data_IF_538394090852
#
_entry.id   IF_538394090852
#
_cell.length_a   1.000
_cell.length_b   1.000
_cell.length_c   1.000
_cell.angle_alpha   90.00
_cell.angle_beta   90.00
_cell.angle_gamma   90.00
#
_symmetry.space_group_name_H-M   'P 1'
#
loop_
_entity.id
_entity.type
_entity.pdbx_description
1 polymer ?
#
# COMPACT_ATOMS: atom_id res chain seq x y z
N UNK A 1 -14.18 20.43 9.07
CA UNK A 1 -14.76 19.28 8.93
C UNK A 1 -13.53 18.08 8.84
N UNK A 2 -13.67 17.25 8.89
CA UNK A 2 -12.46 15.46 9.10
C UNK A 2 -13.49 14.76 8.01
N UNK A 3 -12.72 14.44 7.29
CA UNK A 3 -13.15 13.29 6.31
C UNK A 3 -12.77 11.94 6.86
N UNK A 4 -12.04 11.83 7.48
CA UNK A 4 -11.14 10.32 7.93
C UNK A 4 -10.49 11.17 9.81
N UNK A 5 -11.16 9.95 10.60
CA UNK A 5 -10.03 9.96 12.20
C UNK A 5 -10.26 9.08 12.08
N UNK A 6 -8.86 8.39 12.81
CA UNK A 6 -8.76 7.07 13.48
C UNK A 6 -7.41 7.23 14.60
N UNK A 7 -6.82 6.51 15.36
CA UNK A 7 -5.38 5.91 16.14
C UNK A 7 -4.56 5.79 15.04
N UNK A 8 -3.25 5.95 14.69
CA UNK A 8 -1.79 5.53 14.17
C UNK A 8 -2.03 3.85 14.08
N UNK A 9 -2.25 3.16 15.24
CA UNK A 9 -2.52 1.82 14.99
C UNK A 9 -3.61 1.22 13.65
N UNK A 10 -4.88 2.39 13.78
CA UNK A 10 -5.66 2.09 12.98
C UNK A 10 -5.83 2.45 11.77
N UNK A 11 -4.85 3.99 11.23
CA UNK A 11 -4.45 4.31 10.06
C UNK A 11 -3.66 3.30 9.15
N UNK A 12 -2.87 2.62 10.38
CA UNK A 12 -1.93 1.53 9.79
C UNK A 12 -2.49 0.45 8.87
N UNK A 13 -3.67 0.02 9.79
CA UNK A 13 -4.15 -1.42 9.51
C UNK A 13 -5.11 -0.74 8.23
N UNK A 14 -5.92 0.57 7.81
CA UNK A 14 -6.07 0.85 7.02
C UNK A 14 -5.64 0.78 6.01
N UNK A 15 -4.05 1.45 6.12
CA UNK A 15 -3.37 1.92 4.79
C UNK A 15 -3.02 0.22 4.22
N UNK A 16 -2.95 -0.48 4.82
CA UNK A 16 -1.86 -1.73 4.18
C UNK A 16 -3.24 -2.59 4.14
N UNK A 17 -3.87 -3.25 4.73
CA UNK A 17 -5.00 -4.01 5.05
C UNK A 17 -6.22 -3.80 4.53
N UNK A 18 -6.64 -2.88 4.88
CA UNK A 18 -8.16 -2.30 4.05
C UNK A 18 -8.69 -1.05 3.25
N UNK A 19 -7.47 -0.84 2.15
CA UNK A 19 -7.48 -0.01 1.69
C UNK A 19 -7.73 1.33 1.52
N UNK A 20 -6.98 2.26 2.55
CA UNK A 20 -7.82 3.46 3.14
C UNK A 20 -8.36 4.31 2.12
N UNK A 21 -8.16 4.63 0.71
CA UNK A 21 -8.56 5.36 0.10
C UNK A 21 -10.06 5.35 -0.36
N UNK A 22 -10.59 4.13 -0.45
CA UNK A 22 -11.92 3.54 -0.27
C UNK A 22 -12.40 3.52 1.26
N UNK A 23 -11.75 3.76 1.89
CA UNK A 23 -12.41 4.30 3.50
C UNK A 23 -12.98 5.91 3.45
N UNK A 24 -11.53 6.25 2.81
CA UNK A 24 -11.93 8.09 2.94
C UNK A 24 -12.89 8.35 1.48
N UNK A 25 -13.00 7.67 0.65
CA UNK A 25 -14.16 8.14 -0.54
C UNK A 25 -15.78 7.42 -0.09
N UNK A 26 -15.84 6.70 0.71
CA UNK A 26 -17.05 6.26 1.66
C UNK A 26 -17.29 7.80 3.01
N UNK A 27 -16.38 7.52 3.32
CA UNK A 27 -16.62 9.02 4.05
C UNK A 27 -16.96 10.08 4.02
N UNK A 28 -15.80 10.82 2.56
CA UNK A 28 -15.97 11.89 1.28
C UNK A 28 -17.40 11.75 1.57
N UNK A 29 -18.30 11.08 1.17
CA UNK A 29 -19.55 11.08 0.33
C UNK A 29 -20.35 11.44 1.72
N UNK A 30 -20.53 10.32 2.51
CA UNK A 30 -20.83 10.84 3.75
C UNK A 30 -21.10 12.22 4.11
N UNK A 31 -20.05 12.23 4.05
CA UNK A 31 -19.57 13.97 4.98
C UNK A 31 -20.20 15.06 3.75
N UNK A 32 -19.98 14.90 2.27
CA UNK A 32 -19.68 15.83 1.46
C UNK A 32 -21.21 15.87 0.30
N UNK A 33 -21.54 14.35 0.52
CA UNK A 33 -23.21 14.06 -0.31
C UNK A 33 -22.18 14.19 -1.87
N UNK A 34 -20.89 13.89 -1.93
CA UNK A 34 -20.23 13.75 -3.63
C UNK A 34 -19.25 12.88 -3.42
N UNK A 35 -19.31 11.64 -4.29
CA UNK A 35 -17.91 11.11 -4.48
C UNK A 35 -16.65 11.90 -4.87
N UNK A 36 -15.36 11.65 -4.47
CA UNK A 36 -14.32 12.26 -5.09
C UNK A 36 -14.58 12.02 -6.14
N UNK A 37 -13.52 13.07 -6.84
CA UNK A 37 -13.33 13.21 -8.16
C UNK A 37 -12.01 12.32 -8.53
N UNK A 38 -11.85 11.69 -9.68
CA UNK A 38 -10.58 10.36 -9.79
C UNK A 38 -9.24 11.17 -9.73
N UNK A 39 -9.37 12.37 -9.55
CA UNK A 39 -7.73 12.75 -9.52
C UNK A 39 -7.63 12.89 -7.88
N UNK A 40 -8.29 13.13 -7.37
CA UNK A 40 -8.27 13.66 -5.84
C UNK A 40 -7.98 11.90 -5.08
N UNK A 41 -9.48 10.59 -5.62
CA UNK A 41 -9.02 9.40 -5.02
C UNK A 41 -7.58 8.94 -5.43
N UNK A 42 -7.17 9.28 -6.87
CA UNK A 42 -5.28 8.74 -6.67
C UNK A 42 -4.37 9.16 -6.32
N UNK A 43 -4.80 10.95 -5.75
CA UNK A 43 -3.80 11.49 -4.67
C UNK A 43 -3.69 11.19 -3.21
N UNK A 44 -4.83 10.35 -2.51
CA UNK A 44 -4.74 9.51 -1.42
C UNK A 44 -4.39 8.70 -1.93
N UNK A 45 -4.47 7.43 -2.73
CA UNK A 45 -4.06 6.14 -3.31
C UNK A 45 -2.10 6.10 -3.29
N UNK A 46 -1.63 7.41 -3.68
CA UNK A 46 -0.65 7.72 -3.79
C UNK A 46 0.26 8.11 -2.48
N UNK A 47 -0.51 8.73 -1.73
CA UNK A 47 0.26 9.80 -0.99
C UNK A 47 0.01 8.88 0.67
N UNK A 48 -1.14 8.52 0.62
CA UNK A 48 -1.59 8.43 2.27
C UNK A 48 -0.51 6.93 2.36
N UNK A 49 -0.11 5.81 1.47
CA UNK A 49 0.38 4.84 1.49
C UNK A 49 1.88 5.13 1.96
N UNK A 50 2.62 6.24 1.90
CA UNK A 50 4.24 6.40 2.14
C UNK A 50 3.94 7.74 3.64
N UNK A 51 2.80 8.34 3.53
CA UNK A 51 2.34 8.44 5.18
C UNK A 51 2.29 7.51 5.86
N UNK A 52 1.62 6.36 5.76
CA UNK A 52 1.48 5.11 6.15
C UNK A 52 3.01 4.14 6.83
N UNK A 53 3.76 4.65 5.55
CA UNK A 53 5.11 4.21 5.90
C UNK A 53 5.78 4.73 6.89
N UNK A 54 5.75 5.76 7.02
CA UNK A 54 6.75 6.73 7.85
C UNK A 54 6.43 6.45 9.25
N UNK A 55 4.51 6.75 9.00
CA UNK A 55 4.33 5.66 10.46
C UNK A 55 4.19 4.79 11.00
N UNK A 56 4.91 3.93 10.49
CA UNK A 56 5.65 2.72 11.03
C UNK A 56 6.27 2.58 12.05
N UNK A 57 7.34 3.63 11.84
CA UNK A 57 8.37 3.52 12.89
C UNK A 57 7.64 3.60 14.38
N UNK A 58 8.30 2.71 15.56
CA UNK A 58 7.76 2.39 16.45
C UNK A 58 8.31 3.33 17.52
N UNK A 59 9.32 4.02 17.12
CA UNK A 59 9.27 5.95 17.62
C UNK A 59 8.29 6.51 18.12
N UNK A 60 7.11 6.31 17.17
CA UNK A 60 6.13 7.46 17.07
C UNK A 60 4.86 6.22 17.50
N UNK A 61 4.33 6.68 18.97
CA UNK A 61 3.29 5.99 19.87
C UNK A 61 1.91 5.71 18.63
N UNK A 62 1.41 4.38 19.10
CA UNK A 62 0.36 3.72 18.14
C UNK A 62 -1.18 4.11 18.47
N UNK A 63 -1.04 4.72 19.79
CA UNK A 63 -2.30 5.52 20.23
C UNK A 63 -2.67 7.06 19.58
N UNK A 64 -1.25 7.58 18.84
CA UNK A 64 -1.44 8.99 18.30
C UNK A 64 -2.34 9.23 17.48
N UNK A 65 -3.38 9.93 17.04
CA UNK A 65 -4.26 10.79 16.33
C UNK A 65 -3.75 10.73 15.26
N UNK A 66 -4.24 10.54 14.08
CA UNK A 66 -4.85 10.43 12.58
C UNK A 66 -5.85 11.14 12.10
N UNK A 67 -5.67 12.28 11.06
CA UNK A 67 -6.93 12.69 10.47
C UNK A 67 -5.98 13.30 9.18
N UNK A 68 -7.36 13.22 8.46
CA UNK A 68 -6.96 13.58 6.89
C UNK A 68 -8.01 14.66 6.65
N UNK A 69 -7.40 15.17 5.87
CA UNK A 69 -8.26 16.14 4.66
C UNK A 69 -9.46 16.98 5.69
N UNK A 70 -8.65 18.09 6.67
CA UNK A 70 -9.20 18.44 7.63
C UNK A 70 -9.77 19.71 6.99
N UNK A 71 -11.05 20.29 6.28
CA UNK A 71 -11.69 21.65 5.97
C UNK A 71 -11.14 22.53 7.22
N UNK A 72 -10.68 23.53 7.04
CA UNK A 72 -10.59 24.60 8.72
C UNK A 72 -11.55 25.54 8.04
N UNK A 73 -13.09 25.76 9.55
CA UNK A 73 -13.85 26.40 9.36
C UNK A 73 -13.56 27.61 8.86
N UNK A 74 -14.72 28.39 8.25
CA UNK A 74 -15.07 29.51 7.67
C UNK A 74 -13.84 29.91 6.47
N UNK A 75 -13.32 28.54 6.03
CA UNK A 75 -11.99 28.73 4.90
C UNK A 75 -12.36 27.81 3.62
N UNK A 76 -12.10 27.77 2.22
CA UNK A 76 -12.03 26.79 1.47
C UNK A 76 -10.23 26.20 2.03
N UNK A 77 -9.41 26.35 3.06
CA UNK A 77 -8.28 26.03 3.09
C UNK A 77 -8.52 24.26 3.94
N UNK A 78 -8.20 23.16 3.59
CA UNK A 78 -7.88 22.11 3.82
C UNK A 78 -6.38 21.56 3.82
N UNK A 79 -6.36 20.65 5.38
CA UNK A 79 -4.95 20.07 5.90
C UNK A 79 -5.57 18.96 5.37
N UNK A 80 -4.21 18.63 4.59
CA UNK A 80 -4.24 17.11 4.07
C UNK A 80 -4.16 16.27 5.10
N UNK A 81 -3.29 16.29 6.33
CA UNK A 81 -2.98 15.19 7.54
C UNK A 81 -2.55 16.35 8.92
N UNK A 82 -3.57 15.73 9.81
CA UNK A 82 -3.50 15.94 10.86
C UNK A 82 -2.10 15.07 11.94
N UNK A 83 -1.66 14.93 12.57
CA UNK A 83 -1.30 13.82 13.65
C UNK A 83 -1.25 14.55 14.96
N UNK A 84 -1.83 14.34 15.92
CA UNK A 84 -2.09 14.78 17.32
C UNK A 84 -1.36 13.60 18.52
N UNK A 85 -0.90 13.73 18.98
CA UNK A 85 -0.45 13.10 20.01
C UNK A 85 0.06 14.17 21.17
N UNK A 86 1.04 13.35 22.56
CA UNK A 86 1.62 14.21 23.89
C UNK A 86 3.02 13.65 23.34
N UNK A 87 4.09 14.79 24.13
CA UNK A 87 5.00 14.32 24.06
C UNK A 87 5.46 13.54 25.86
N UNK A 88 6.72 13.51 26.08
CA UNK A 88 7.21 12.38 27.46
C UNK A 88 6.66 13.30 28.57
N UNK A 89 6.29 14.65 28.23
CA UNK A 89 6.15 15.49 29.36
C UNK A 89 4.24 15.53 29.55
N UNK A 90 3.78 14.78 28.40
CA UNK A 90 2.30 15.21 28.35
C UNK A 90 1.78 16.38 28.26
N UNK A 91 2.83 17.03 27.26
CA UNK A 91 1.89 18.37 26.78
C UNK A 91 1.30 17.72 25.46
N UNK A 92 0.17 17.97 24.78
CA UNK A 92 -0.44 18.05 23.67
C UNK A 92 1.00 18.88 22.53
N UNK A 93 0.62 17.58 21.36
CA UNK A 93 1.20 18.40 20.46
C UNK A 93 0.71 17.83 18.97
N UNK A 94 0.90 18.83 17.89
CA UNK A 94 0.05 18.75 16.39
C UNK A 94 1.11 18.59 15.74
N UNK A 95 1.18 18.19 14.66
CA UNK A 95 1.87 18.21 13.80
C UNK A 95 1.04 18.46 12.45
N UNK A 96 1.23 19.09 11.37
CA UNK A 96 0.40 19.67 10.36
C UNK A 96 1.49 18.89 8.98
N UNK A 97 0.88 17.96 8.26
CA UNK A 97 1.58 18.22 7.26
C UNK A 97 0.51 18.05 5.88
N UNK A 98 1.37 19.12 4.84
CA UNK A 98 0.96 19.50 3.21
C UNK A 98 1.37 18.62 2.32
N UNK A 99 0.46 17.47 1.53
CA UNK A 99 0.92 16.84 0.55
C UNK A 99 1.09 16.87 -0.57
N UNK A 100 2.06 17.04 -1.47
CA UNK A 100 2.62 17.58 -2.94
C UNK A 100 2.45 16.25 -4.15
N UNK A 101 1.91 16.53 -5.14
CA UNK A 101 1.59 15.27 -5.50
C UNK A 101 3.16 15.88 -6.82
N UNK A 102 4.48 16.24 -6.00
CA UNK A 102 5.53 16.49 -7.18
C UNK A 102 6.43 15.34 -6.89
N UNK A 103 6.97 15.02 -8.83
CA UNK A 103 7.94 14.03 -8.93
C UNK A 103 9.13 14.39 -8.34
N UNK A 104 9.64 16.03 -8.33
CA UNK A 104 10.74 16.05 -7.86
C UNK A 104 10.44 17.64 -7.37
N UNK A 105 11.21 17.75 -6.34
CA UNK A 105 11.70 18.97 -5.59
C UNK A 105 12.97 19.92 -4.97
N UNK A 106 13.67 20.71 -5.42
CA UNK A 106 14.74 21.21 -4.75
C UNK A 106 14.54 22.74 -3.98
N UNK A 107 15.44 23.55 -2.94
CA UNK A 107 15.45 24.79 -2.50
C UNK A 107 15.52 25.30 -2.92
N UNK A 108 14.78 26.51 -2.68
CA UNK A 108 15.29 27.98 -3.39
C UNK A 108 16.26 28.72 -2.31
N UNK A 109 16.85 29.66 -2.82
CA UNK A 109 17.28 30.61 -1.73
C UNK A 109 16.89 31.26 -0.96
N UNK A 110 15.26 31.31 -1.27
CA UNK A 110 14.55 32.01 -0.79
C UNK A 110 13.69 31.13 0.91
N UNK A 111 13.69 31.18 1.76
CA UNK A 111 12.84 31.05 3.42
C UNK A 111 11.55 30.54 2.60
N UNK A 112 10.68 29.66 2.87
CA UNK A 112 9.34 28.85 2.95
C UNK A 112 9.17 28.59 1.40
N UNK A 113 10.63 28.38 0.42
CA UNK A 113 10.26 28.83 -1.34
C UNK A 113 10.95 27.49 -1.62
N UNK A 114 10.23 26.87 -2.42
CA UNK A 114 11.11 25.43 -3.26
C UNK A 114 10.98 25.87 -4.96
N UNK A 115 11.52 25.01 -5.59
CA UNK A 115 11.19 24.91 -7.24
C UNK A 115 10.63 23.46 -7.13
N UNK A 116 9.28 23.18 -7.94
CA UNK A 116 8.81 21.87 -8.29
C UNK A 116 7.78 21.87 -9.50
N UNK A 117 7.87 20.80 -10.02
CA UNK A 117 7.28 20.99 -11.18
C UNK A 117 6.00 20.42 -10.58
N UNK A 118 4.98 21.14 -10.84
CA UNK A 118 3.32 21.51 -10.38
C UNK A 118 2.72 21.14 -11.11
N UNK A 119 2.75 20.42 -11.89
CA UNK A 119 1.98 20.01 -12.97
C UNK A 119 1.47 21.25 -14.70
N UNK A 120 1.36 20.78 -15.49
CA UNK A 120 0.54 21.39 -16.74
C UNK A 120 1.81 21.30 -17.91
N UNK A 121 1.54 21.79 -19.33
CA UNK A 121 2.68 22.15 -19.98
C UNK A 121 3.79 23.01 -19.40
N UNK A 122 4.17 23.45 -18.40
CA UNK A 122 4.45 24.43 -17.65
C UNK A 122 5.73 24.09 -16.88
N UNK A 123 7.19 24.34 -16.95
CA UNK A 123 7.98 23.24 -16.81
C UNK A 123 8.29 23.87 -15.24
N UNK A 124 9.57 23.22 -14.65
CA UNK A 124 9.62 23.86 -13.51
C UNK A 124 9.29 25.38 -12.84
N UNK A 125 8.66 25.71 -11.71
CA UNK A 125 8.25 26.88 -11.06
C UNK A 125 8.24 27.09 -9.79
N UNK A 126 8.76 28.01 -9.62
CA UNK A 126 9.00 28.84 -7.91
C UNK A 126 8.01 29.38 -7.31
N UNK A 127 7.57 28.82 -5.95
CA UNK A 127 6.43 29.32 -5.14
C UNK A 127 6.89 29.16 -4.07
N UNK A 128 6.02 29.93 -3.47
CA UNK A 128 5.68 29.77 -1.43
C UNK A 128 5.29 28.36 -1.07
N UNK A 129 5.81 27.54 -0.49
CA UNK A 129 5.32 26.31 0.78
C UNK A 129 5.65 27.06 2.14
N UNK A 130 4.49 26.37 2.94
CA UNK A 130 5.35 26.34 4.36
C UNK A 130 5.94 25.33 4.98
N UNK A 131 7.39 26.34 4.85
CA UNK A 131 8.43 25.33 5.48
C UNK A 131 9.08 26.01 6.28
N UNK A 132 8.02 26.14 7.76
CA UNK A 132 8.32 26.46 9.09
C UNK A 132 8.37 25.06 9.39
N UNK A 133 10.03 24.67 8.80
CA UNK A 133 10.43 23.32 10.20
C UNK A 133 11.31 24.78 11.26
N UNK A 134 11.45 24.69 12.32
CA UNK A 134 12.39 24.76 13.23
C UNK A 134 13.15 23.61 12.86
N UNK A 135 14.27 24.24 12.36
CA UNK A 135 15.75 22.55 12.06
C UNK A 135 15.45 21.99 13.31
N UNK A 136 15.02 20.60 13.83
CA UNK A 136 15.60 19.77 14.56
C UNK A 136 17.04 19.47 13.72
N UNK A 137 18.12 19.35 14.42
CA UNK A 137 19.28 18.48 14.11
C UNK A 137 18.77 17.30 13.92
N UNK A 138 17.97 17.10 12.64
CA UNK A 138 17.34 15.83 12.16
C UNK A 138 18.98 14.85 11.99
N UNK A 139 19.57 14.11 12.88
CA UNK A 139 20.80 13.42 12.54
C UNK A 139 20.18 12.68 10.85
N UNK A 140 21.33 12.79 10.14
CA UNK A 140 21.18 11.93 8.27
C UNK A 140 19.87 10.90 8.43
N UNK A 141 19.27 10.97 7.63
CA UNK A 141 17.89 9.99 7.54
C UNK A 141 18.74 8.34 8.16
N UNK A 142 18.13 8.37 8.94
CA UNK A 142 18.40 6.96 9.37
C UNK A 142 18.35 6.27 7.95
N UNK A 143 19.12 5.47 6.94
CA UNK A 143 18.89 4.33 6.29
C UNK A 143 17.47 3.97 6.75
N UNK A 144 16.49 3.66 6.03
CA UNK A 144 15.25 3.22 5.96
C UNK A 144 15.73 1.99 7.00
N UNK A 145 15.55 1.44 8.75
CA UNK A 145 16.26 0.33 8.68
C UNK A 145 15.33 -0.72 8.21
N UNK A 146 15.89 -1.01 6.93
CA UNK A 146 15.22 -2.66 6.45
C UNK A 146 15.32 -3.70 7.72
N UNK A 147 14.82 -3.88 8.54
CA UNK A 147 14.37 -5.36 9.46
C UNK A 147 14.51 -6.42 8.32
N UNK A 148 16.03 -7.13 8.53
CA UNK A 148 16.81 -8.12 8.12
C UNK A 148 15.76 -9.05 8.13
N UNK A 149 15.19 -9.82 7.28
CA UNK A 149 14.32 -10.78 7.12
C UNK A 149 14.48 -12.01 8.08
N UNK A 150 14.26 -12.10 9.13
CA UNK A 150 14.72 -12.64 10.45
C UNK A 150 14.39 -14.21 10.29
N UNK A 151 14.84 -15.45 9.76
CA UNK A 151 14.95 -16.76 9.88
C UNK A 151 14.80 -16.90 11.07
N UNK A 152 13.56 -17.61 11.03
CA UNK A 152 13.24 -18.85 12.36
C UNK A 152 14.11 -20.14 12.26
N UNK A 153 14.68 -20.56 13.45
CA UNK A 153 14.93 -22.16 13.45
C UNK A 153 13.91 -22.75 14.12
N UNK A 154 13.98 -24.25 13.43
CA UNK A 154 13.00 -25.73 14.22
C UNK A 154 12.90 -25.11 15.43
N UNK A 155 13.78 -25.02 16.30
CA UNK A 155 14.45 -24.52 17.47
C UNK A 155 13.47 -24.17 18.39
N UNK A 156 13.64 -22.34 17.59
CA UNK A 156 12.71 -21.41 17.69
C UNK A 156 11.63 -21.39 17.64
N UNK A 157 11.05 -22.31 16.78
CA UNK A 157 9.48 -22.48 16.38
C UNK A 157 8.68 -23.27 17.69
N UNK A 158 10.00 -23.97 17.93
CA UNK A 158 9.43 -25.35 18.95
C UNK A 158 8.81 -24.44 20.26
N UNK A 159 10.16 -23.14 20.32
CA UNK A 159 9.77 -22.60 21.77
C UNK A 159 8.79 -21.18 21.87
N UNK A 160 8.02 -20.88 21.03
CA UNK A 160 6.66 -20.41 20.23
C UNK A 160 7.30 -19.14 19.67
N UNK A 161 8.18 -18.87 18.92
CA UNK A 161 8.31 -17.90 18.43
C UNK A 161 7.85 -17.52 17.30
N UNK A 162 6.75 -16.88 17.05
CA UNK A 162 5.99 -15.99 15.70
C UNK A 162 6.38 -16.42 14.30
N UNK A 163 6.42 -17.50 13.38
CA UNK A 163 6.68 -17.58 12.05
C UNK A 163 5.80 -18.16 10.87
N UNK A 164 5.71 -17.67 9.98
CA UNK A 164 5.34 -18.25 8.80
C UNK A 164 6.02 -18.29 7.49
N UNK A 165 5.62 -19.59 6.74
CA UNK A 165 6.40 -20.31 5.81
C UNK A 165 6.81 -19.48 4.87
N UNK A 166 8.00 -19.14 4.69
CA UNK A 166 9.14 -18.88 3.64
C UNK A 166 8.61 -19.60 1.81
N UNK A 167 8.21 -19.10 0.96
CA UNK A 167 7.73 -19.89 -0.24
C UNK A 167 7.82 -19.37 -1.59
N UNK A 168 8.19 -19.98 -2.07
CA UNK A 168 8.83 -19.38 -3.94
C UNK A 168 7.03 -19.20 -4.27
N UNK A 169 6.82 -17.80 -5.17
CA UNK A 169 5.61 -17.66 -5.28
C UNK A 169 5.12 -18.67 -6.35
N UNK A 170 6.06 -19.43 -7.08
CA UNK A 170 5.92 -20.71 -7.98
C UNK A 170 5.04 -21.78 -7.82
N UNK A 171 5.98 -21.91 -6.43
CA UNK A 171 5.63 -23.50 -6.21
C UNK A 171 4.15 -22.92 -4.97
N UNK A 172 4.42 -21.96 -4.93
CA UNK A 172 2.60 -21.51 -3.74
C UNK A 172 1.25 -21.55 -5.18
N UNK A 173 2.08 -21.22 -6.48
CA UNK A 173 0.41 -21.57 -7.71
C UNK A 173 -0.17 -22.84 -7.50
N UNK A 174 -0.07 -23.83 -7.21
CA UNK A 174 0.02 -25.47 -7.00
C UNK A 174 -0.94 -25.58 -6.21
N UNK A 175 -0.86 -25.26 -5.08
CA UNK A 175 -0.93 -25.50 -3.32
C UNK A 175 -1.80 -25.01 -2.70
N UNK A 176 -2.36 -23.48 -3.25
CA UNK A 176 -2.57 -22.34 -2.32
C UNK A 176 -4.25 -22.98 -1.60
N UNK A 177 -4.99 -23.99 -1.83
CA UNK A 177 -6.46 -24.30 -1.63
C UNK A 177 -6.04 -25.02 -0.27
N UNK A 178 -5.26 -25.23 0.12
CA UNK A 178 -4.83 -25.59 1.47
C UNK A 178 -3.38 -24.93 2.45
N UNK A 179 -4.37 -24.53 3.22
CA UNK A 179 -2.88 -23.68 4.35
C UNK A 179 -1.71 -24.73 4.56
N UNK A 180 -2.15 -25.97 4.57
CA UNK A 180 -1.27 -27.23 5.09
C UNK A 180 0.05 -27.60 4.12
N UNK A 181 -0.28 -27.33 3.33
CA UNK A 181 0.53 -27.31 1.62
C UNK A 181 1.52 -26.20 1.57
N UNK A 182 1.44 -24.76 2.31
CA UNK A 182 1.99 -23.72 2.53
C UNK A 182 2.81 -24.47 3.43
N UNK A 183 2.79 -24.83 4.39
CA UNK A 183 3.54 -24.95 5.49
C UNK A 183 5.01 -26.54 5.12
N UNK A 184 3.97 -27.42 4.34
CA UNK A 184 4.94 -28.41 3.89
C UNK A 184 5.79 -28.17 2.48
N UNK A 185 5.88 -26.59 2.02
CA UNK A 185 6.15 -26.68 1.10
C UNK A 185 7.34 -25.22 1.22
N UNK A 186 7.29 -25.16 2.77
CA UNK A 186 8.14 -23.48 3.47
C UNK A 186 10.02 -24.34 3.05
N UNK A 187 10.11 -23.24 2.46
CA UNK A 187 11.75 -23.67 2.62
C UNK A 187 12.56 -22.77 3.41
N UNK A 188 11.69 -21.82 3.95
CA UNK A 188 12.22 -21.24 5.62
C UNK A 188 11.08 -21.13 6.31
N UNK A 189 11.45 -20.55 7.27
CA UNK A 189 10.54 -20.17 8.37
C UNK A 189 10.73 -18.31 8.51
N UNK A 190 10.17 -17.64 8.71
CA UNK A 190 10.26 -16.16 8.23
C UNK A 190 9.34 -15.60 10.08
N UNK A 191 10.13 -14.70 10.96
CA UNK A 191 9.34 -14.10 12.03
C UNK A 191 8.78 -13.14 11.44
N UNK A 192 7.79 -12.59 11.91
CA UNK A 192 7.15 -11.69 11.66
C UNK A 192 6.90 -10.91 12.48
N UNK A 193 6.88 -9.17 12.21
CA UNK A 193 6.85 -8.36 13.02
C UNK A 193 5.69 -8.36 14.32
N UNK A 194 5.97 -7.98 15.33
CA UNK A 194 5.17 -8.21 16.83
C UNK A 194 3.64 -8.02 16.65
N UNK A 195 3.41 -7.12 15.99
CA UNK A 195 2.27 -6.56 15.74
C UNK A 195 0.92 -7.75 14.61
N UNK A 196 1.96 -8.05 13.74
CA UNK A 196 1.28 -9.51 12.86
C UNK A 196 1.15 -10.80 13.93
N UNK A 197 -0.14 -11.02 13.75
CA UNK A 197 -0.26 -12.48 14.38
C UNK A 197 0.03 -13.39 13.49
N UNK A 198 0.72 -14.56 13.41
CA UNK A 198 0.90 -15.62 11.93
C UNK A 198 -1.26 -16.07 12.34
N UNK A 199 -1.23 -16.42 11.16
CA UNK A 199 -2.34 -17.47 10.63
C UNK A 199 -2.17 -17.90 9.74
N UNK A 200 -3.21 -19.05 9.57
CA UNK A 200 -3.22 -20.19 8.45
C UNK A 200 -3.32 -19.42 7.10
N UNK A 201 -2.84 -19.75 6.53
CA UNK A 201 -2.70 -18.95 5.16
C UNK A 201 -1.73 -18.33 4.74
N UNK A 202 -1.07 -17.69 6.37
CA UNK A 202 -0.50 -16.53 5.88
C UNK A 202 0.95 -17.00 5.24
N UNK A 203 2.07 -16.14 4.08
CA UNK A 203 2.94 -16.82 3.97
C UNK A 203 4.11 -15.19 3.73
N UNK A 204 5.42 -15.95 3.36
CA UNK A 204 6.55 -14.97 2.76
C UNK A 204 7.04 -15.37 1.81
N UNK A 205 6.67 -14.07 0.84
CA UNK A 205 7.86 -14.70 -0.36
C UNK A 205 8.18 -13.42 -0.87
N UNK A 206 9.27 -13.90 -1.58
CA UNK A 206 10.18 -12.75 -2.22
C UNK A 206 9.26 -12.46 -3.87
N UNK A 207 9.16 -11.38 -3.95
CA UNK A 207 8.63 -10.67 -5.04
C UNK A 207 9.98 -10.32 -6.57
N UNK A 208 10.19 -10.88 -7.48
CA UNK A 208 10.72 -10.45 -8.62
C UNK A 208 10.51 -9.81 -9.39
N UNK A 209 10.89 -8.23 -9.94
CA UNK A 209 10.43 -7.92 -11.32
C UNK A 209 9.91 -6.42 -10.86
N UNK A 210 10.00 -5.55 -11.51
CA UNK A 210 9.60 -3.93 -11.57
C UNK A 210 8.63 -3.70 -11.95
N UNK A 211 7.40 -4.70 -12.37
CA UNK A 211 5.96 -4.47 -12.71
C UNK A 211 5.10 -3.37 -11.54
N UNK A 212 5.62 -3.52 -10.12
CA UNK A 212 4.83 -3.26 -9.14
C UNK A 212 5.72 -2.51 -8.40
N UNK A 213 7.09 -1.53 -8.43
CA UNK A 213 8.37 -0.70 -8.19
C UNK A 213 7.58 0.64 -7.31
N UNK A 214 6.63 0.84 -7.45
CA UNK A 214 5.64 2.24 -6.98
C UNK A 214 4.89 2.07 -5.13
N UNK A 215 5.10 0.25 -4.93
CA UNK A 215 4.59 -0.50 -3.95
C UNK A 215 5.33 -1.11 -3.26
N UNK A 216 5.63 -2.36 -4.37
CA UNK A 216 6.88 -3.26 -4.10
C UNK A 216 8.19 -3.12 -4.42
N UNK A 217 9.32 -2.79 -4.25
CA UNK A 217 10.77 -3.06 -4.36
C UNK A 217 10.81 -4.26 -4.98
N UNK A 218 11.68 -4.13 -6.25
CA UNK A 218 11.88 -5.59 -6.78
C UNK A 218 13.12 -6.06 -5.72
N UNK A 219 13.08 -7.33 -5.55
CA UNK A 219 13.37 -8.14 -4.55
C UNK A 219 12.76 -8.57 -3.23
N UNK A 220 12.35 -7.45 -2.80
CA UNK A 220 11.11 -7.60 -1.95
C UNK A 220 10.80 -9.06 -1.54
N UNK A 221 10.87 -9.27 0.33
CA UNK A 221 9.96 -10.45 1.02
C UNK A 221 8.78 -9.33 1.02
N UNK A 222 7.72 -10.28 0.80
CA UNK A 222 6.10 -9.57 1.13
C UNK A 222 5.43 -10.56 1.47
N UNK A 223 4.87 -10.37 2.57
CA UNK A 223 3.41 -10.98 3.32
C UNK A 223 2.57 -11.46 2.85
N UNK A 224 1.98 -12.42 2.07
CA UNK A 224 1.00 -12.86 1.35
C UNK A 224 -0.14 -13.50 2.68
N UNK A 225 -1.55 -13.15 1.89
CA UNK A 225 -2.62 -14.41 2.80
C UNK A 225 -2.83 -15.02 1.10
N UNK A 226 -2.84 -16.03 1.46
CA UNK A 226 -3.77 -17.28 0.20
C UNK A 226 -4.89 -17.41 0.72
N UNK A 227 -5.82 -17.71 -0.97
CA UNK A 227 -7.10 -17.60 -1.18
C UNK A 227 -7.99 -16.41 -0.91
N UNK A 228 -7.31 -15.27 -1.03
CA UNK A 228 -7.93 -13.85 -0.21
C UNK A 228 -9.57 -14.22 -0.28
N UNK A 229 -10.49 -14.12 0.87
CA UNK A 229 -11.61 -13.75 0.83
C UNK A 229 -12.55 -12.56 0.77
N UNK A 230 -13.71 -12.15 -0.47
CA UNK A 230 -14.15 -10.73 0.16
C UNK A 230 -13.86 -10.43 -1.68
N UNK A 231 -14.02 -8.75 -1.54
CA UNK A 231 -13.47 -8.14 -2.92
C UNK A 231 -12.12 -8.59 -3.14
N UNK A 232 -11.93 -8.59 -4.78
CA UNK A 232 -9.94 -8.46 -5.19
C UNK A 232 -10.07 -6.70 -5.50
N UNK A 233 -11.00 -5.78 -6.14
CA UNK A 233 -11.22 -5.21 -6.77
C UNK A 233 -10.45 -3.87 -5.68
N UNK A 234 -9.09 -3.45 -6.58
CA UNK A 234 -8.37 -2.58 -5.97
C UNK A 234 -7.33 -2.90 -5.13
N UNK A 235 -6.98 -4.08 -4.93
CA UNK A 235 -5.89 -4.89 -4.41
C UNK A 235 -5.04 -5.66 -4.92
N UNK A 236 -3.72 -5.30 -4.52
CA UNK A 236 -2.53 -6.03 -5.28
C UNK A 236 -2.99 -7.37 -4.60
N UNK A 237 -2.55 -8.23 -5.78
CA UNK A 237 -3.21 -9.58 -5.58
C UNK A 237 -2.09 -10.55 -7.18
N UNK A 238 -1.49 -11.55 -6.74
CA UNK A 238 -1.06 -12.76 -7.20
C UNK A 238 -1.76 -13.19 -7.78
N UNK A 239 -1.74 -13.22 -9.06
CA UNK A 239 -3.00 -14.09 -10.23
C UNK A 239 -1.65 -14.87 -10.70
N UNK A 240 -2.74 -16.16 -11.25
CA UNK A 240 -2.09 -17.40 -11.72
C UNK A 240 -3.35 -17.51 -13.38
N UNK A 241 -2.41 -17.52 -14.07
CA UNK A 241 -3.04 -17.48 -15.43
C UNK A 241 -2.94 -18.11 -16.85
N UNK A 242 -3.06 -19.55 -17.15
CA UNK A 242 -2.37 -20.34 -18.04
C UNK A 242 -2.29 -19.54 -19.25
N UNK A 243 -2.62 -18.53 -19.86
CA UNK A 243 -1.68 -17.89 -20.80
C UNK A 243 -1.17 -16.11 -20.83
N UNK A 244 -0.58 -16.64 -19.22
CA UNK A 244 0.48 -15.42 -18.88
C UNK A 244 1.50 -16.13 -18.79
N UNK A 245 2.28 -15.71 -19.64
CA UNK A 245 4.11 -15.81 -19.08
C UNK A 245 4.36 -14.43 -18.80
N UNK A 246 4.87 -14.34 -17.46
CA UNK A 246 5.54 -13.24 -17.06
C UNK A 246 7.49 -13.55 -17.27
N UNK A 247 7.66 -12.52 -17.55
CA UNK A 247 9.25 -12.51 -17.79
C UNK A 247 10.11 -12.47 -17.10
N UNK A 248 9.43 -12.09 -16.27
CA UNK A 248 10.30 -11.29 -15.03
C UNK A 248 10.26 -12.23 -13.79
N UNK A 249 9.05 -12.89 -13.39
CA UNK A 249 8.63 -14.22 -12.61
C UNK A 249 9.16 -15.18 -13.23
N UNK A 250 9.35 -15.82 -14.45
CA UNK A 250 9.65 -17.08 -14.97
C UNK A 250 8.80 -18.10 -14.26
N UNK A 251 7.52 -17.75 -14.76
CA UNK A 251 6.31 -18.26 -14.15
C UNK A 251 4.85 -17.99 -15.39
N UNK A 252 4.08 -19.10 -14.29
CA UNK A 252 2.12 -18.47 -14.94
C UNK A 252 1.67 -17.91 -14.40
N UNK A 253 2.86 -16.74 -13.01
CA UNK A 253 2.13 -15.92 -11.92
C UNK A 253 2.81 -14.81 -12.32
N UNK A 254 1.97 -13.72 -12.04
CA UNK A 254 1.97 -12.36 -11.74
C UNK A 254 1.64 -11.96 -10.30
N UNK A 255 2.03 -10.27 -9.78
CA UNK A 255 1.73 -9.54 -9.19
C UNK A 255 1.58 -8.45 -9.66
N UNK A 256 0.41 -8.27 -9.39
CA UNK A 256 -0.74 -6.83 -9.91
C UNK A 256 -1.65 -6.62 -9.25
N UNK A 257 -2.31 -5.01 -9.46
CA UNK A 257 -3.04 -4.69 -8.82
C UNK A 257 -4.56 -5.40 -9.30
N UNK A 258 -5.60 -6.00 -9.11
CA UNK A 258 -6.51 -6.17 -9.78
C UNK A 258 -7.71 -5.42 -9.35
N UNK A 259 -8.25 -4.88 -10.94
CA UNK A 259 -9.60 -3.96 -11.28
C UNK A 259 -10.81 -4.98 -11.85
N UNK A 260 -12.03 -4.90 -10.94
CA UNK A 260 -12.61 -5.54 -12.02
C UNK A 260 -14.18 -4.68 -12.09
N UNK A 261 -14.42 -4.08 -13.12
CA UNK A 261 -15.48 -3.99 -13.86
C UNK A 261 -16.57 -4.31 -14.39
N UNK A 262 -18.11 -4.26 -13.70
CA UNK A 262 -19.17 -5.00 -13.91
C UNK A 262 -20.14 -4.40 -15.11
N UNK A 263 -20.26 -5.28 -16.10
CA UNK A 263 -20.89 -4.73 -17.12
C UNK A 263 -22.50 -4.92 -17.20
N UNK A 264 -22.57 -3.86 -17.45
CA UNK A 264 -24.92 -4.12 -17.59
C UNK A 264 -25.37 -3.70 -18.77
N UNK A 265 -25.99 -3.93 -19.62
CA UNK A 265 -26.67 -4.34 -20.54
C UNK A 265 -27.83 -3.05 -20.28
N UNK A 266 -28.16 -2.97 -21.83
CA UNK A 266 -28.83 -1.66 -22.26
C UNK A 266 -30.44 -2.09 -21.17
N UNK A 267 -30.51 -3.67 -21.10
CA UNK A 267 -31.87 -3.77 -20.82
C UNK A 267 -31.87 -4.10 -18.80
N UNK A 268 -30.50 -3.54 -18.09
CA UNK A 268 -30.25 -3.51 -16.97
C UNK A 268 -29.66 -4.86 -16.67
N UNK A 269 -30.14 -5.72 -17.43
CA UNK A 269 -28.69 -7.61 -17.17
C UNK A 269 -27.52 -7.78 -17.02
N UNK A 270 -27.34 -8.00 -16.26
CA UNK A 270 -26.06 -7.85 -15.99
C UNK A 270 -24.90 -8.91 -17.41
N UNK A 271 -23.90 -8.49 -18.12
CA UNK A 271 -23.52 -9.21 -18.93
C UNK A 271 -22.27 -9.95 -18.79
N UNK A 272 -20.99 -9.08 -18.41
CA UNK A 272 -19.89 -9.52 -18.09
C UNK A 272 -18.94 -8.72 -17.41
N UNK A 273 -18.10 -9.57 -16.66
CA UNK A 273 -17.24 -8.96 -15.74
C UNK A 273 -15.79 -8.67 -16.49
N UNK A 274 -15.64 -7.40 -16.58
CA UNK A 274 -13.99 -7.22 -16.65
C UNK A 274 -13.13 -7.34 -16.58
N UNK A 275 -12.11 -7.99 -16.18
CA UNK A 275 -10.69 -7.98 -15.17
C UNK A 275 -9.49 -7.54 -15.95
N UNK A 276 -8.98 -6.44 -14.88
CA UNK A 276 -7.83 -5.92 -15.53
C UNK A 276 -6.67 -5.81 -14.46
N UNK A 277 -5.49 -6.06 -14.87
CA UNK A 277 -4.04 -6.43 -14.22
C UNK A 277 -3.45 -5.27 -14.47
N UNK A 278 -3.41 -4.25 -13.53
CA UNK A 278 -2.59 -2.61 -13.23
C UNK A 278 -1.62 -3.04 -12.74
N UNK A 279 -0.45 -2.82 -13.35
CA UNK A 279 1.28 -2.72 -12.79
C UNK A 279 0.90 -1.59 -12.13
N UNK A 280 1.90 -1.00 -11.09
CA UNK A 280 2.24 -0.08 -10.45
C UNK A 280 3.95 0.52 -10.65
N UNK A 281 4.29 0.59 -11.85
CA UNK A 281 5.50 0.67 -11.89
C UNK A 281 5.83 2.41 -12.51
N UNK A 282 7.14 2.54 -12.46
CA UNK A 282 7.72 3.81 -12.70
C UNK A 282 8.63 3.65 -14.35
N UNK A 283 8.75 1.85 -14.94
CA UNK A 283 9.58 1.79 -15.48
C UNK A 283 8.83 1.87 -16.68
N UNK A 284 9.09 2.15 -18.16
CA UNK A 284 8.56 1.85 -19.34
C UNK A 284 8.24 0.49 -19.35
N UNK A 285 7.29 -0.21 -20.45
CA UNK A 285 6.59 -1.08 -21.13
C UNK A 285 5.69 -1.99 -20.06
N UNK A 286 5.67 -1.27 -18.85
CA UNK A 286 4.59 -1.91 -18.01
C UNK A 286 3.00 -1.77 -18.51
N UNK A 287 2.08 -2.89 -19.68
CA UNK A 287 0.87 -2.37 -20.01
C UNK A 287 -0.08 -3.30 -19.01
N UNK A 288 -1.49 -2.56 -18.68
CA UNK A 288 -2.44 -3.14 -17.84
C UNK A 288 -2.84 -4.41 -18.73
N UNK A 289 -2.67 -5.15 -18.07
CA UNK A 289 -3.36 -6.65 -19.03
C UNK A 289 -4.60 -6.38 -18.49
N UNK A 290 -5.56 -6.82 -19.35
CA UNK A 290 -7.27 -6.99 -19.75
C UNK A 290 -7.25 -8.15 -19.86
N UNK A 291 -8.11 -9.06 -18.81
CA UNK A 291 -8.73 -10.25 -19.42
C UNK A 291 -9.92 -10.02 -19.79
N UNK A 292 -10.09 -11.19 -20.93
CA UNK A 292 -11.21 -11.07 -22.01
C UNK A 292 -12.43 -11.77 -20.94
N UNK A 293 -13.68 -11.40 -20.93
CA UNK A 293 -14.80 -11.99 -19.95
C UNK A 293 -15.12 -13.24 -20.24
N UNK A 294 -14.45 -14.07 -21.60
CA UNK A 294 -14.81 -15.83 -21.61
C UNK A 294 -13.47 -16.36 -20.73
N UNK A 295 -12.43 -15.57 -20.45
CA UNK A 295 -11.11 -15.99 -19.82
C UNK A 295 -11.29 -15.88 -18.16
N UNK A 296 -12.21 -14.80 -18.11
CA UNK A 296 -11.91 -14.51 -16.69
C UNK A 296 -11.99 -15.86 -15.28
N UNK A 297 -12.82 -16.81 -15.92
CA UNK A 297 -13.22 -18.60 -15.20
C UNK A 297 -11.87 -18.94 -15.28
N UNK A 298 -10.95 -18.79 -16.05
CA UNK A 298 -9.52 -19.40 -15.88
C UNK A 298 -8.62 -18.69 -15.45
N UNK A 299 -8.73 -17.42 -14.60
CA UNK A 299 -7.46 -16.55 -13.56
C UNK A 299 -7.89 -16.86 -12.41
N UNK A 300 -6.72 -17.43 -12.25
CA UNK A 300 -6.88 -17.93 -10.45
C UNK A 300 -6.43 -16.47 -9.66
N UNK A 301 -7.29 -16.24 -8.44
CA UNK A 301 -6.28 -15.08 -7.81
C UNK A 301 -6.00 -15.95 -6.12
N UNK A 302 -4.27 -16.37 -6.43
CA UNK A 302 -4.17 -17.15 -5.36
C UNK A 302 -3.78 -16.27 -4.10
N UNK A 303 -3.34 -15.33 -3.82
CA UNK A 303 -2.95 -14.88 -2.74
C UNK A 303 -3.14 -12.97 -2.74
N UNK A 304 -3.19 -12.59 -1.66
CA UNK A 304 -3.51 -10.97 -1.58
C UNK A 304 -2.43 -10.53 -1.12
N UNK A 305 -1.55 -9.08 -1.54
CA UNK A 305 -0.56 -9.00 -1.14
C UNK A 305 -0.91 -8.20 0.06
N UNK A 306 0.03 -7.89 1.42
CA UNK A 306 -0.32 -7.20 2.56
C UNK A 306 0.61 -6.26 2.36
N UNK A 307 2.00 -6.82 2.72
CA UNK A 307 3.11 -5.58 3.29
C UNK A 307 4.26 -6.17 2.91
N UNK A 308 5.38 -5.34 1.99
CA UNK A 308 6.46 -5.73 2.40
C UNK A 308 7.01 -5.72 3.80
N UNK A 309 7.92 -6.94 3.87
CA UNK A 309 8.41 -7.37 5.54
C UNK A 309 9.94 -7.08 5.20
N UNK A 310 10.65 -6.88 3.90
CA UNK A 310 12.06 -7.16 4.46
C UNK A 310 12.38 -6.85 2.79
N UNK A 311 13.46 -5.75 2.59
CA UNK A 311 13.94 -5.61 0.80
C UNK A 311 15.31 -5.67 0.83
#
# INVERSE_FOLDING_TARGET
MIVYQASKRQFIHDTFQDSIEFKLSEQYLRTTGRQPAPAEFKSWENSLFRIGKVLRDEAIPDDMGVALAYTVPQTSKRIDVLLTGEDEAGAPKLVIIELKQWSEARFSEKDGIVWARRGGKAGETEGAQCVHATEPTLPAPPSAKVLPLRRVSDAERAQGVPAVPGVSLKFAAGSFSDPQALEDSATEWVELLEWVKPQPGLFVAQVVGESMNKRIPNGAWCLFRANPQGTRNGKIVVVQHRSISDPETGGSCTVKRYRSEKVVDADGAWRHERVELVPESDGVGFEVMTVQPNDVDALSVIAEWLMVVAD
#
